data_IF_079160358495
#
_entry.id   IF_079160358495
#
_cell.length_a   1.000
_cell.length_b   1.000
_cell.length_c   1.000
_cell.angle_alpha   90.00
_cell.angle_beta   90.00
_cell.angle_gamma   90.00
#
_symmetry.space_group_name_H-M   'P 1'
#
loop_
_entity.id
_entity.type
_entity.pdbx_description
1 polymer ?
#
# COMPACT_ATOMS: atom_id res chain seq x y z
N UNK A 1 -68.68 8.67 -18.52
CA UNK A 1 -67.37 9.06 -17.64
C UNK A 1 -66.07 7.85 -16.95
N UNK A 2 -66.38 6.54 -17.15
CA UNK A 2 -65.30 5.67 -16.52
C UNK A 2 -64.49 5.40 -18.07
N UNK A 3 -64.47 5.75 -19.51
CA UNK A 3 -63.30 5.50 -20.28
C UNK A 3 -62.54 6.80 -20.04
N UNK A 4 -62.25 7.76 -20.24
CA UNK A 4 -61.42 8.77 -19.56
C UNK A 4 -60.44 8.90 -18.26
N UNK A 5 -60.76 7.79 -17.12
CA UNK A 5 -59.94 7.76 -15.58
C UNK A 5 -59.44 6.81 -16.56
N UNK A 6 -59.83 5.58 -17.12
CA UNK A 6 -59.00 4.55 -17.39
C UNK A 6 -58.10 5.11 -18.52
N UNK A 7 -58.05 5.60 -19.34
CA UNK A 7 -56.61 6.40 -20.22
C UNK A 7 -55.97 6.98 -19.14
N UNK A 8 -56.34 8.34 -18.28
CA UNK A 8 -55.01 8.45 -17.55
C UNK A 8 -54.50 7.37 -16.82
N UNK A 9 -55.20 6.30 -16.17
CA UNK A 9 -54.26 5.25 -14.92
C UNK A 9 -52.91 4.91 -16.33
N UNK A 10 -53.72 4.76 -17.31
CA UNK A 10 -52.69 3.73 -18.25
C UNK A 10 -51.50 4.40 -18.17
N UNK A 11 -52.12 6.01 -18.83
CA UNK A 11 -51.08 6.95 -19.16
C UNK A 11 -50.13 7.23 -17.92
N UNK A 12 -50.35 6.90 -16.63
CA UNK A 12 -49.99 7.30 -15.36
C UNK A 12 -48.54 6.15 -15.16
N UNK A 13 -49.37 4.63 -15.53
CA UNK A 13 -48.60 3.74 -15.42
C UNK A 13 -47.39 3.51 -16.31
N UNK A 14 -47.68 3.96 -17.66
CA UNK A 14 -46.88 3.93 -18.90
C UNK A 14 -45.72 4.65 -18.35
N UNK A 15 -45.73 6.08 -17.86
CA UNK A 15 -45.21 7.19 -17.22
C UNK A 15 -44.23 6.23 -16.52
N UNK A 16 -44.90 6.07 -15.41
CA UNK A 16 -44.33 5.50 -14.23
C UNK A 16 -43.09 4.35 -14.75
N UNK A 17 -43.78 3.59 -15.43
CA UNK A 17 -42.44 2.43 -15.95
C UNK A 17 -41.58 2.78 -16.90
N UNK A 18 -42.14 4.37 -17.22
CA UNK A 18 -40.66 4.78 -18.23
C UNK A 18 -39.70 5.15 -17.36
N UNK A 19 -40.61 6.27 -16.46
CA UNK A 19 -39.51 6.68 -15.33
C UNK A 19 -38.89 5.50 -14.58
N UNK A 20 -39.12 4.24 -14.22
CA UNK A 20 -38.52 3.32 -13.56
C UNK A 20 -37.42 2.63 -14.34
N UNK A 21 -37.96 2.18 -16.12
CA UNK A 21 -36.33 2.15 -16.74
C UNK A 21 -35.61 2.92 -17.29
N UNK A 22 -36.14 4.94 -16.68
CA UNK A 22 -34.82 5.80 -16.80
C UNK A 22 -33.93 5.23 -15.45
N UNK A 23 -34.38 4.97 -13.91
CA UNK A 23 -33.74 4.75 -12.68
C UNK A 23 -32.96 3.82 -13.00
N UNK A 24 -32.83 2.82 -13.59
CA UNK A 24 -31.89 1.19 -13.93
C UNK A 24 -30.62 1.86 -14.03
N UNK A 25 -30.08 1.53 -12.30
CA UNK A 25 -28.65 1.85 -11.95
C UNK A 25 -27.68 1.33 -13.14
N UNK A 26 -27.15 2.34 -13.81
CA UNK A 26 -26.16 1.84 -15.01
C UNK A 26 -24.93 1.81 -13.72
N UNK A 27 -24.67 0.49 -13.42
CA UNK A 27 -23.36 0.27 -13.21
C UNK A 27 -22.08 0.30 -13.56
N UNK A 28 -22.22 0.63 -15.01
CA UNK A 28 -20.94 0.57 -16.15
C UNK A 28 -20.37 1.96 -15.71
N UNK A 29 -21.70 2.88 -15.64
CA UNK A 29 -21.00 4.40 -15.78
C UNK A 29 -20.62 4.63 -14.28
N UNK A 30 -21.15 3.83 -13.32
CA UNK A 30 -20.76 3.92 -11.86
C UNK A 30 -19.29 3.41 -11.45
N UNK A 31 -18.72 2.72 -12.43
CA UNK A 31 -17.48 1.91 -12.60
C UNK A 31 -16.17 3.24 -13.19
N UNK A 32 -16.88 4.07 -14.13
CA UNK A 32 -16.25 4.72 -14.80
C UNK A 32 -15.84 5.75 -14.32
N UNK A 33 -17.18 6.53 -13.13
CA UNK A 33 -16.46 7.26 -12.46
C UNK A 33 -15.76 6.93 -11.02
N UNK A 34 -15.26 5.60 -10.43
CA UNK A 34 -14.16 5.46 -9.82
C UNK A 34 -12.77 5.27 -10.86
N UNK A 35 -12.75 4.85 -11.89
CA UNK A 35 -11.64 5.14 -12.67
C UNK A 35 -11.02 6.07 -13.19
N UNK A 36 -11.99 7.44 -13.30
CA UNK A 36 -11.76 8.54 -12.94
C UNK A 36 -10.68 9.20 -11.60
N UNK A 37 -11.48 8.82 -10.95
CA UNK A 37 -11.72 9.35 -9.67
C UNK A 37 -10.35 8.63 -8.88
N UNK A 38 -9.59 7.41 -9.01
CA UNK A 38 -8.69 6.51 -8.45
C UNK A 38 -7.51 6.68 -9.87
N UNK A 39 -7.21 7.75 -10.61
CA UNK A 39 -6.10 7.60 -11.66
C UNK A 39 -4.93 7.57 -10.88
N UNK A 40 -3.84 6.46 -11.63
CA UNK A 40 -2.52 5.90 -10.77
C UNK A 40 -1.80 7.15 -10.68
N UNK A 41 -1.63 7.67 -9.61
CA UNK A 41 -0.09 8.85 -9.81
C UNK A 41 1.06 8.14 -9.93
N UNK A 42 1.75 8.87 -11.11
CA UNK A 42 3.44 8.64 -11.48
C UNK A 42 3.63 9.82 -11.65
N UNK A 43 5.19 9.59 -11.76
CA UNK A 43 5.87 11.04 -12.08
C UNK A 43 6.81 10.64 -12.86
N UNK A 44 7.43 9.28 -12.73
CA UNK A 44 8.31 8.53 -13.72
C UNK A 44 8.15 7.52 -14.80
N UNK A 45 8.21 7.73 -16.15
CA UNK A 45 7.95 6.47 -16.73
C UNK A 45 8.84 5.57 -16.48
N UNK A 46 8.88 4.16 -17.24
CA UNK A 46 9.62 3.15 -17.42
C UNK A 46 11.22 3.48 -17.88
N UNK A 47 11.29 4.51 -18.63
CA UNK A 47 12.80 5.23 -19.08
C UNK A 47 13.27 6.23 -18.26
N UNK A 48 12.31 6.70 -17.16
CA UNK A 48 13.06 7.60 -15.92
C UNK A 48 12.85 8.96 -16.59
N UNK A 49 11.94 8.89 -17.39
CA UNK A 49 11.55 10.26 -18.48
C UNK A 49 10.34 10.68 -16.88
N UNK A 50 10.57 12.46 -16.73
CA UNK A 50 9.57 12.89 -15.79
C UNK A 50 8.43 13.02 -16.91
N UNK A 51 7.15 12.34 -16.05
CA UNK A 51 6.03 12.74 -16.62
C UNK A 51 4.75 13.08 -16.04
N UNK A 52 4.86 13.53 -14.94
CA UNK A 52 4.15 15.06 -14.30
C UNK A 52 5.10 15.58 -12.95
N UNK A 53 5.80 16.97 -13.79
CA UNK A 53 6.25 17.39 -13.01
C UNK A 53 5.75 18.15 -11.97
N UNK A 54 4.53 18.57 -12.19
CA UNK A 54 3.30 19.51 -10.85
C UNK A 54 3.82 18.38 -9.57
N UNK A 55 4.01 17.21 -9.79
CA UNK A 55 3.21 16.23 -8.42
C UNK A 55 5.02 16.06 -8.07
N UNK A 56 6.06 16.58 -8.70
CA UNK A 56 7.65 16.55 -8.24
C UNK A 56 7.95 17.16 -6.82
N UNK A 57 8.50 16.00 -6.26
CA UNK A 57 8.54 16.68 -4.95
C UNK A 57 10.31 16.93 -4.43
N UNK A 58 10.29 18.07 -3.87
CA UNK A 58 11.88 19.13 -3.46
C UNK A 58 12.81 18.04 -3.14
N UNK A 59 13.40 17.32 -3.70
CA UNK A 59 14.59 16.42 -3.31
C UNK A 59 15.58 17.41 -3.41
N UNK A 60 16.35 17.42 -3.12
CA UNK A 60 18.11 17.67 -3.20
C UNK A 60 18.62 16.52 -4.10
N UNK A 61 19.95 16.52 -4.69
CA UNK A 61 20.63 15.73 -5.14
C UNK A 61 20.99 14.43 -4.13
N UNK A 62 21.11 14.62 -2.94
CA UNK A 62 22.15 14.01 -2.18
C UNK A 62 20.82 13.26 -1.50
N UNK A 63 19.71 13.82 -1.33
CA UNK A 63 18.69 13.00 -1.01
C UNK A 63 18.12 11.82 -1.97
N UNK A 64 18.31 11.98 -3.28
CA UNK A 64 17.41 11.09 -4.49
C UNK A 64 18.88 10.29 -4.22
N UNK A 65 20.10 10.35 -4.65
CA UNK A 65 21.36 9.65 -3.83
C UNK A 65 21.05 8.61 -2.94
N UNK A 66 20.38 9.30 -2.00
CA UNK A 66 20.46 8.16 -0.87
C UNK A 66 19.21 7.32 -1.08
N UNK A 67 17.94 7.79 -1.71
CA UNK A 67 17.34 6.57 -1.31
C UNK A 67 17.40 5.75 -2.52
N UNK A 68 18.31 6.48 -3.53
CA UNK A 68 19.14 4.93 -4.49
C UNK A 68 19.63 4.11 -3.58
N UNK A 69 20.48 4.46 -3.21
CA UNK A 69 20.99 3.80 -2.20
C UNK A 69 20.46 2.83 -1.66
N UNK A 70 19.74 3.33 -0.77
CA UNK A 70 18.84 2.21 0.15
C UNK A 70 17.96 1.69 -0.41
N UNK A 71 17.42 1.96 -2.02
CA UNK A 71 16.84 1.09 -2.43
C UNK A 71 17.76 -0.31 -3.27
N UNK A 72 19.15 0.23 -3.36
CA UNK A 72 20.34 -0.91 -3.94
C UNK A 72 20.55 -1.98 -2.54
N UNK A 73 20.89 -1.36 -1.41
CA UNK A 73 21.09 -2.20 -0.08
C UNK A 73 19.95 -2.94 0.15
N UNK A 74 18.53 -2.31 -0.25
CA UNK A 74 17.71 -3.27 0.00
C UNK A 74 17.41 -4.35 -0.80
N UNK A 75 17.59 -3.98 -2.16
CA UNK A 75 17.54 -5.43 -3.22
C UNK A 75 18.87 -6.35 -3.28
N UNK A 76 19.93 -5.84 -2.33
CA UNK A 76 21.55 -6.89 -2.08
C UNK A 76 20.92 -7.72 -0.70
N UNK A 77 19.98 -6.82 0.58
CA UNK A 77 19.63 -7.52 1.27
C UNK A 77 18.67 -8.82 1.25
N UNK A 78 18.01 -8.64 0.25
CA UNK A 78 16.83 -9.83 -0.24
C UNK A 78 17.75 -10.62 -0.65
N UNK A 79 18.66 -10.45 -1.70
CA UNK A 79 19.13 -11.12 -2.42
C UNK A 79 20.36 -12.34 -1.26
N UNK A 80 20.72 -11.46 -0.45
CA UNK A 80 21.85 -12.08 0.51
C UNK A 80 21.38 -13.06 1.38
N UNK A 81 20.14 -12.94 2.34
CA UNK A 81 18.58 -13.10 2.87
C UNK A 81 18.51 -14.43 1.79
N UNK A 82 17.61 -14.18 0.94
CA UNK A 82 17.94 -15.35 0.14
C UNK A 82 18.73 -16.93 -0.01
N UNK A 83 19.80 -16.27 -0.15
CA UNK A 83 21.10 -17.54 -0.19
C UNK A 83 20.87 -17.87 1.26
N UNK A 84 20.96 -16.97 2.34
CA UNK A 84 21.44 -17.38 3.62
C UNK A 84 20.31 -18.49 4.13
N UNK A 85 19.16 -18.42 3.72
CA UNK A 85 17.91 -18.69 4.16
C UNK A 85 17.99 -20.66 3.32
N UNK A 86 18.21 -20.25 1.90
CA UNK A 86 18.30 -21.41 1.35
C UNK A 86 19.49 -22.39 1.97
N UNK A 87 20.61 -21.83 2.35
CA UNK A 87 21.78 -22.43 3.02
C UNK A 87 21.54 -22.94 4.62
N UNK A 88 19.87 -23.06 4.89
CA UNK A 88 19.48 -23.21 6.30
C UNK A 88 19.56 -21.94 7.42
N UNK A 89 20.57 -21.17 7.33
CA UNK A 89 21.05 -20.24 8.28
C UNK A 89 20.84 -18.91 8.29
N UNK A 90 19.33 -18.81 7.38
CA UNK A 90 18.08 -17.50 8.08
C UNK A 90 17.34 -18.74 7.98
N UNK A 91 16.24 -18.24 9.14
CA UNK A 91 14.48 -18.81 9.18
C UNK A 91 13.61 -18.12 8.47
N UNK A 92 12.50 -18.01 8.94
CA UNK A 92 11.16 -17.62 7.77
C UNK A 92 11.84 -15.93 6.95
N UNK A 93 11.75 -16.25 5.95
CA UNK A 93 11.75 -14.80 5.12
C UNK A 93 10.51 -14.65 3.81
N UNK A 94 10.34 -13.84 4.21
CA UNK A 94 9.75 -13.17 2.78
C UNK A 94 10.37 -12.44 1.74
N UNK A 95 10.82 -12.72 0.69
CA UNK A 95 11.53 -11.73 -0.28
C UNK A 95 10.53 -10.85 -0.60
N UNK A 96 11.81 -9.56 -0.86
CA UNK A 96 11.40 -8.28 -0.75
C UNK A 96 11.25 -7.85 -2.18
N UNK A 97 12.40 -8.35 -3.41
CA UNK A 97 12.70 -7.83 -4.28
C UNK A 97 11.53 -6.94 -5.35
N UNK A 98 11.37 -6.59 -6.05
CA UNK A 98 10.49 -5.95 -6.85
C UNK A 98 9.50 -4.61 -6.15
N UNK A 99 9.62 -4.83 -4.65
CA UNK A 99 8.84 -3.72 -3.60
C UNK A 99 9.61 -2.19 -3.26
N UNK A 100 10.77 -2.29 -3.79
CA UNK A 100 11.83 -1.45 -3.00
C UNK A 100 11.94 -0.24 -3.39
N UNK A 101 10.79 0.77 -4.03
CA UNK A 101 10.46 1.70 -4.42
C UNK A 101 9.52 1.85 -3.41
N UNK A 102 8.28 0.82 -3.25
CA UNK A 102 7.21 1.15 -2.69
C UNK A 102 7.76 0.96 -1.33
N UNK A 103 8.48 0.32 -0.54
CA UNK A 103 8.71 -0.01 0.08
C UNK A 103 9.89 1.26 1.10
N UNK A 104 10.93 1.70 0.27
CA UNK A 104 11.74 2.47 0.92
C UNK A 104 11.64 4.08 0.69
N UNK A 105 10.91 4.18 -0.39
CA UNK A 105 10.77 5.94 -0.46
C UNK A 105 8.97 6.37 0.19
N UNK A 106 8.16 5.08 0.99
CA UNK A 106 7.37 5.88 1.87
C UNK A 106 8.01 6.14 3.42
N UNK A 107 8.99 4.47 3.44
CA UNK A 107 10.33 5.16 4.88
C UNK A 107 10.72 6.38 4.60
N UNK A 108 11.58 6.50 3.49
CA UNK A 108 11.85 7.55 3.46
C UNK A 108 11.33 8.99 3.93
N UNK A 109 10.12 9.24 3.12
CA UNK A 109 9.08 10.29 3.63
C UNK A 109 8.95 10.54 4.99
N UNK A 110 9.17 10.06 6.16
CA UNK A 110 8.89 9.62 7.67
C UNK A 110 9.76 10.54 8.25
N UNK A 111 9.77 10.75 9.21
CA UNK A 111 10.65 11.36 10.04
C UNK A 111 10.82 10.37 11.46
N UNK A 112 12.13 10.51 11.92
CA UNK A 112 12.56 9.39 12.97
C UNK A 112 11.70 8.84 13.91
N UNK A 113 10.94 10.21 14.96
CA UNK A 113 9.83 10.02 15.40
C UNK A 113 8.48 9.50 15.23
N UNK A 114 8.11 8.82 14.02
CA UNK A 114 7.12 8.61 13.27
C UNK A 114 7.18 6.90 13.58
N UNK A 115 5.69 6.24 13.99
CA UNK A 115 5.47 4.59 14.46
C UNK A 115 5.65 3.83 12.61
N UNK A 116 6.16 2.94 12.87
CA UNK A 116 6.13 1.72 12.17
C UNK A 116 5.67 0.39 12.86
N UNK A 117 3.88 0.41 12.16
CA UNK A 117 3.46 -0.83 12.52
C UNK A 117 3.47 -2.01 11.24
N UNK A 118 4.69 -2.91 11.08
CA UNK A 118 4.73 -3.96 9.76
C UNK A 118 4.22 -4.84 10.11
N UNK A 119 4.12 -5.54 8.50
CA UNK A 119 3.68 -6.87 8.28
C UNK A 119 5.13 -7.80 8.58
N UNK A 120 5.08 -8.78 8.04
CA UNK A 120 6.41 -9.89 8.20
C UNK A 120 7.28 -9.34 6.40
N UNK A 121 6.84 -8.28 5.80
CA UNK A 121 7.23 -8.37 4.13
C UNK A 121 8.11 -7.01 4.50
N UNK A 122 7.80 -5.89 5.64
CA UNK A 122 8.27 -4.78 5.96
C UNK A 122 9.44 -4.71 6.46
N UNK A 123 10.09 -5.70 6.72
CA UNK A 123 12.09 -5.56 7.09
C UNK A 123 12.63 -4.63 6.65
N UNK A 124 12.74 -4.19 5.59
CA UNK A 124 13.66 -3.17 5.23
C UNK A 124 12.92 -1.76 5.35
N UNK A 125 12.06 -1.26 5.58
CA UNK A 125 11.41 -0.44 6.10
C UNK A 125 11.76 0.17 7.61
N UNK A 126 11.70 -1.28 8.73
CA UNK A 126 12.35 -1.39 10.19
C UNK A 126 13.85 -0.57 10.06
N UNK A 127 14.66 -1.56 9.22
CA UNK A 127 15.89 -1.56 9.17
C UNK A 127 16.21 0.35 9.07
N UNK A 128 15.68 0.38 8.01
CA UNK A 128 15.82 2.27 7.45
C UNK A 128 15.22 3.16 8.28
N UNK A 129 14.40 2.40 9.18
CA UNK A 129 13.91 3.68 10.57
C UNK A 129 14.66 3.14 12.03
N UNK A 130 15.82 2.22 11.72
CA UNK A 130 16.63 2.04 12.91
C UNK A 130 17.08 0.57 13.24
N UNK A 131 16.05 0.10 12.98
CA UNK A 131 16.41 -1.55 13.38
C UNK A 131 17.61 -1.85 13.01
N UNK A 132 18.53 -2.62 14.05
CA UNK A 132 19.80 -3.17 13.41
C UNK A 132 19.56 -4.33 12.96
N UNK A 133 20.41 -4.83 12.02
CA UNK A 133 19.87 -5.59 11.31
C UNK A 133 20.17 -7.18 12.16
N UNK A 134 20.81 -7.45 12.41
CA UNK A 134 21.03 -8.67 13.68
C UNK A 134 19.88 -8.96 14.21
N UNK A 135 19.19 -7.74 14.60
CA UNK A 135 17.58 -8.07 15.56
C UNK A 135 16.70 -8.70 14.31
N UNK A 136 16.72 -8.05 13.12
CA UNK A 136 15.72 -8.69 11.76
C UNK A 136 16.46 -9.98 11.39
N UNK A 137 17.45 -10.56 11.93
CA UNK A 137 17.60 -12.00 11.65
C UNK A 137 17.63 -12.53 12.90
N UNK A 138 17.72 -12.37 13.70
CA UNK A 138 17.04 -13.10 14.86
C UNK A 138 15.39 -13.00 14.75
N UNK A 139 14.89 -12.12 15.06
CA UNK A 139 13.24 -12.00 14.35
C UNK A 139 13.10 -13.66 13.49
N UNK A 140 14.04 -13.80 12.18
CA UNK A 140 13.11 -14.38 11.59
C UNK A 140 13.72 -15.97 11.49
N UNK A 141 14.74 -16.03 12.54
CA UNK A 141 15.15 -17.54 13.14
C UNK A 141 14.44 -17.59 13.93
N UNK A 142 13.20 -16.90 14.74
CA UNK A 142 12.55 -17.59 15.99
C UNK A 142 12.64 -16.91 17.20
N UNK A 143 14.17 -16.00 17.33
CA UNK A 143 14.47 -15.58 18.29
C UNK A 143 13.97 -14.94 19.00
N UNK A 144 13.38 -14.67 20.14
CA UNK A 144 12.43 -13.94 21.31
C UNK A 144 12.96 -12.43 21.09
N UNK A 145 14.13 -12.48 21.57
CA UNK A 145 15.43 -11.23 21.02
C UNK A 145 15.14 -10.63 20.03
N UNK A 146 14.65 -11.08 19.20
CA UNK A 146 14.44 -10.20 17.83
C UNK A 146 13.43 -9.58 17.92
N UNK A 147 12.25 -9.96 19.04
CA UNK A 147 11.14 -9.18 18.88
C UNK A 147 11.48 -7.97 20.21
N UNK A 148 12.32 -7.55 20.73
CA UNK A 148 13.18 -6.94 21.81
C UNK A 148 13.50 -5.29 21.00
N UNK A 149 12.45 -4.11 20.76
CA UNK A 149 12.57 -3.14 20.16
C UNK A 149 13.90 -2.59 21.15
N UNK A 150 14.87 -1.97 20.42
CA UNK A 150 15.50 -1.10 21.37
C UNK A 150 14.64 0.03 21.78
N UNK A 151 15.29 1.11 22.52
CA UNK A 151 14.92 1.99 23.47
C UNK A 151 14.80 3.20 22.67
N UNK A 152 13.48 3.92 22.83
CA UNK A 152 13.67 4.99 21.77
C UNK A 152 13.32 4.69 20.08
N UNK A 153 13.10 3.63 19.94
CA UNK A 153 13.06 3.53 18.84
C UNK A 153 11.41 3.17 18.24
N UNK A 154 10.69 3.83 17.58
CA UNK A 154 8.72 4.19 17.27
C UNK A 154 8.68 3.05 16.19
N UNK A 155 8.90 1.87 16.30
CA UNK A 155 8.71 0.22 15.00
C UNK A 155 7.76 -0.68 16.44
N UNK A 156 7.28 -1.17 15.82
CA UNK A 156 6.80 -2.94 16.56
C UNK A 156 7.00 -3.75 15.61
N UNK A 157 7.33 -4.91 16.59
CA UNK A 157 7.40 -5.97 16.24
C UNK A 157 6.44 -6.78 14.61
N UNK A 158 7.61 -7.02 13.77
CA UNK A 158 6.59 -7.68 12.49
C UNK A 158 5.55 -8.40 12.22
N UNK A 159 4.61 -8.39 12.24
CA UNK A 159 3.52 -9.34 12.38
C UNK A 159 3.22 -10.21 11.17
N UNK A 160 2.92 -11.60 11.73
CA UNK A 160 2.56 -12.79 10.59
C UNK A 160 0.89 -12.59 10.44
N UNK A 161 0.27 -11.78 11.46
CA UNK A 161 -1.54 -12.19 11.81
C UNK A 161 -2.12 -10.86 10.56
N UNK A 162 -2.03 -11.06 9.33
CA UNK A 162 -2.13 -10.00 8.25
C UNK A 162 -3.56 -9.69 8.36
N UNK A 163 -3.53 -8.03 8.69
CA UNK A 163 -4.41 -7.13 8.78
C UNK A 163 -4.65 -6.51 10.10
N UNK A 164 -4.38 -7.23 10.95
CA UNK A 164 -4.56 -6.80 12.37
C UNK A 164 -3.74 -5.36 12.73
N UNK A 165 -2.88 -5.08 11.89
CA UNK A 165 -1.84 -3.78 11.73
C UNK A 165 -2.19 -2.88 11.70
N UNK A 166 -3.86 -3.15 10.84
CA UNK A 166 -4.28 -1.70 10.48
C UNK A 166 -4.89 -1.07 11.66
N UNK A 167 -5.71 -2.19 12.44
CA UNK A 167 -6.38 -1.57 13.86
C UNK A 167 -5.46 -1.22 14.74
N UNK A 168 -4.47 -1.77 15.18
CA UNK A 168 -3.78 -1.55 15.93
C UNK A 168 -3.28 0.29 15.75
N UNK A 169 -2.84 0.21 14.24
CA UNK A 169 -2.07 1.53 13.69
C UNK A 169 -3.13 2.75 14.15
N UNK A 170 -4.70 2.16 13.94
CA UNK A 170 -5.42 2.97 14.61
C UNK A 170 -5.31 3.53 15.88
N UNK A 171 -5.62 2.91 16.73
CA UNK A 171 -4.96 2.68 18.41
C UNK A 171 -3.71 3.65 18.14
N UNK A 172 -2.87 3.26 18.17
CA UNK A 172 -1.55 4.17 18.59
C UNK A 172 -1.74 5.54 17.78
N UNK A 173 -2.31 5.93 16.84
CA UNK A 173 -2.54 7.08 16.13
C UNK A 173 -3.21 7.60 16.82
N UNK A 174 -4.56 7.24 17.59
CA UNK A 174 -5.43 7.62 18.79
C UNK A 174 -4.31 8.70 20.17
N UNK A 175 -3.89 7.42 20.45
CA UNK A 175 -2.80 7.97 21.34
C UNK A 175 -1.70 8.90 20.89
N UNK A 176 -1.35 8.79 19.76
CA UNK A 176 -0.80 10.32 19.39
C UNK A 176 -1.36 11.74 19.22
N UNK A 177 -2.53 11.53 18.72
CA UNK A 177 -3.42 12.05 18.94
C UNK A 177 -3.77 12.76 20.08
N UNK A 178 -4.30 12.38 21.59
CA UNK A 178 -4.64 12.22 22.79
C UNK A 178 -3.54 13.14 23.29
N UNK A 179 -2.56 12.66 22.75
CA UNK A 179 -0.93 13.11 23.68
C UNK A 179 -0.59 14.21 22.69
N UNK A 180 -1.36 15.20 21.94
CA UNK A 180 -0.90 16.08 21.17
C UNK A 180 0.46 16.61 20.00
N UNK A 181 0.95 15.02 19.93
CA UNK A 181 2.28 14.68 18.75
C UNK A 181 1.78 15.26 17.29
N UNK A 182 3.24 15.44 16.99
CA UNK A 182 3.33 15.86 15.27
C UNK A 182 3.59 14.68 14.97
N UNK A 183 3.40 13.21 15.56
CA UNK A 183 4.06 12.21 14.73
C UNK A 183 2.61 11.25 13.82
N UNK A 184 3.07 10.36 13.36
CA UNK A 184 2.08 9.76 12.47
C UNK A 184 2.72 8.13 12.85
N UNK A 185 1.73 7.52 12.70
CA UNK A 185 1.72 5.82 12.50
C UNK A 185 1.22 5.50 10.93
N UNK A 186 2.71 4.72 10.62
CA UNK A 186 2.53 4.21 9.19
C UNK A 186 1.85 2.60 9.73
N UNK A 187 1.43 1.83 8.36
CA UNK A 187 1.62 0.47 8.36
C UNK A 187 1.52 -0.03 6.92
N UNK A 188 1.75 -1.14 6.61
CA UNK A 188 1.32 -1.49 5.46
C UNK A 188 0.97 -3.03 5.46
N UNK A 189 0.20 -3.77 4.62
CA UNK A 189 -0.25 -4.70 4.38
C UNK A 189 0.21 -5.21 2.52
N UNK A 190 -0.04 -6.35 2.41
CA UNK A 190 -0.30 -6.87 0.96
C UNK A 190 -2.01 -6.72 0.74
N UNK A 191 -1.95 -6.70 -0.96
CA UNK A 191 -3.49 -6.94 -1.64
C UNK A 191 -4.22 -7.76 -0.39
N UNK A 192 -3.93 -8.99 -0.16
CA UNK A 192 -4.95 -9.86 0.77
C UNK A 192 -5.31 -9.49 1.59
N UNK A 193 -4.49 -8.33 2.72
CA UNK A 193 -4.78 -8.20 3.95
C UNK A 193 -5.96 -7.36 3.34
N UNK A 194 -6.57 -6.65 2.71
CA UNK A 194 -7.69 -5.90 2.09
C UNK A 194 -9.06 -6.58 2.08
N UNK A 195 -9.17 -8.32 2.58
CA UNK A 195 -10.04 -8.21 2.55
C UNK A 195 -10.21 -8.80 3.97
N UNK A 196 -9.30 -8.57 4.74
CA UNK A 196 -9.52 -9.05 6.05
C UNK A 196 -10.62 -7.88 7.45
N UNK A 197 -11.50 -8.04 7.99
CA UNK A 197 -12.57 -7.15 8.52
C UNK A 197 -11.61 -6.15 9.67
N UNK A 198 -10.45 -6.52 9.89
CA UNK A 198 -9.22 -5.43 11.01
C UNK A 198 -9.31 -4.28 10.17
N UNK A 199 -8.76 -4.93 8.94
CA UNK A 199 -8.62 -3.75 7.73
C UNK A 199 -9.73 -2.86 7.97
N UNK A 200 -11.14 -3.09 7.24
CA UNK A 200 -11.94 -1.90 7.05
C UNK A 200 -12.57 -1.56 8.77
N UNK A 201 -11.95 -1.96 9.77
CA UNK A 201 -12.46 -1.26 11.01
C UNK A 201 -11.67 -0.49 11.11
N UNK A 202 -10.29 -0.73 11.29
CA UNK A 202 -9.07 -0.29 11.12
C UNK A 202 -9.06 1.47 10.41
N UNK A 203 -9.27 1.59 9.06
CA UNK A 203 -9.69 2.54 8.54
C UNK A 203 -10.77 3.59 8.81
N UNK A 204 -12.04 2.48 9.06
CA UNK A 204 -12.79 3.09 9.59
C UNK A 204 -13.04 3.98 11.00
N UNK A 205 -12.56 3.46 11.99
CA UNK A 205 -11.89 3.88 13.26
C UNK A 205 -10.72 5.47 13.49
N UNK A 206 -10.05 5.27 12.17
CA UNK A 206 -8.80 5.83 12.14
C UNK A 206 -9.64 7.43 11.61
N UNK A 207 -10.72 6.90 10.58
CA UNK A 207 -11.42 8.37 9.56
C UNK A 207 -12.59 8.81 10.88
N UNK A 208 -13.38 7.77 11.54
CA UNK A 208 -13.92 8.55 12.51
C UNK A 208 -13.46 9.59 13.38
N UNK A 209 -12.81 9.10 13.65
CA UNK A 209 -11.72 9.74 15.19
C UNK A 209 -10.30 10.99 14.42
N UNK A 210 -10.37 10.99 12.80
CA UNK A 210 -9.23 11.93 12.36
C UNK A 210 -7.78 11.80 13.18
N UNK A 211 -7.67 10.22 13.09
CA UNK A 211 -6.24 10.04 13.54
C UNK A 211 -5.04 10.03 12.62
N UNK A 212 -3.90 10.52 13.00
CA UNK A 212 -2.94 10.78 11.95
C UNK A 212 -1.54 9.62 12.20
N UNK A 213 -2.75 8.51 10.76
CA UNK A 213 -2.32 7.44 10.50
C UNK A 213 -2.24 7.62 8.52
N UNK A 214 -1.32 6.72 8.39
CA UNK A 214 -1.17 6.08 7.19
C UNK A 214 -1.26 4.72 6.62
N UNK A 215 -2.32 4.44 5.92
CA UNK A 215 -2.63 3.32 5.32
C UNK A 215 -1.76 2.75 3.96
N UNK A 216 -0.74 1.87 3.98
CA UNK A 216 -0.01 1.48 2.89
C UNK A 216 -0.93 -0.08 2.35
N UNK A 217 -1.10 0.02 1.05
CA UNK A 217 -1.58 -1.23 0.50
C UNK A 217 -0.21 -1.95 -0.37
N UNK A 218 0.15 -2.53 -0.28
CA UNK A 218 1.34 -3.08 -1.13
C UNK A 218 0.60 -3.86 -2.03
N UNK A 219 0.05 -3.32 -3.25
CA UNK A 219 -0.54 -4.23 -4.20
C UNK A 219 0.45 -5.16 -5.10
N UNK A 220 0.79 -5.74 -4.88
CA UNK A 220 2.42 -7.20 -5.59
C UNK A 220 1.51 -7.87 -6.38
N UNK A 221 -0.03 -7.64 -6.44
CA UNK A 221 -1.13 -8.81 -7.27
C UNK A 221 -1.13 -9.84 -7.11
N UNK A 222 -0.75 -10.38 -5.99
CA UNK A 222 -1.06 -11.95 -5.61
C UNK A 222 -1.40 -11.95 -3.77
N UNK A 223 -1.98 -12.52 -3.03
CA UNK A 223 -2.47 -12.96 -2.09
C UNK A 223 -2.03 -14.60 -2.07
N UNK A 224 -0.75 -14.45 -1.58
CA UNK A 224 0.02 -16.10 -1.60
C UNK A 224 0.34 -16.48 -3.50
N UNK A 225 -0.83 -17.04 -4.04
CA UNK A 225 -0.94 -17.66 -5.32
C UNK A 225 -2.45 -16.80 -5.75
N UNK A 226 -3.35 -16.04 -4.68
CA UNK A 226 -4.95 -15.92 -5.29
C UNK A 226 -4.71 -14.28 -5.79
N UNK A 227 -4.63 -14.31 -7.40
CA UNK A 227 -4.92 -13.22 -7.93
C UNK A 227 -5.86 -12.05 -7.42
N UNK A 228 -5.56 -11.19 -7.66
CA UNK A 228 -6.27 -9.39 -6.84
C UNK A 228 -8.02 -9.84 -7.87
N UNK A 229 -7.46 -10.00 -9.04
CA UNK A 229 -9.21 -9.94 -9.63
C UNK A 229 -10.08 -11.00 -9.35
N UNK A 230 -9.53 -12.23 -8.43
CA UNK A 230 -10.41 -13.14 -8.03
C UNK A 230 -10.90 -12.47 -6.22
N UNK A 231 -9.76 -12.11 -5.76
CA UNK A 231 -9.71 -11.58 -4.29
C UNK A 231 -11.08 -10.60 -3.94
N UNK A 232 -10.88 -9.47 -5.15
CA UNK A 232 -11.57 -7.74 -4.79
C UNK A 232 -12.42 -7.87 -5.85
N UNK A 233 -13.51 -7.47 -5.96
CA UNK A 233 -14.52 -7.12 -7.39
C UNK A 233 -14.27 -5.10 -7.48
N UNK A 234 -13.19 -4.93 -5.99
CA UNK A 234 -12.46 -3.27 -6.42
C UNK A 234 -12.03 -2.96 -7.42
N UNK A 235 -12.12 -1.92 -8.01
CA UNK A 235 -11.55 -1.59 -9.36
C UNK A 235 -9.99 -1.40 -9.12
N UNK A 236 -9.56 -0.43 -7.72
CA UNK A 236 -8.46 -0.59 -7.78
C UNK A 236 -9.07 -0.60 -5.89
N UNK A 237 -7.77 -0.75 -5.21
CA UNK A 237 -7.99 -0.82 -3.45
C UNK A 237 -7.98 0.30 -2.77
N UNK A 238 -7.28 1.21 -3.34
CA UNK A 238 -7.14 2.66 -3.17
C UNK A 238 -8.85 3.24 -2.90
N UNK A 239 -10.03 2.63 -3.64
CA UNK A 239 -11.47 2.97 -3.58
C UNK A 239 -12.16 2.38 -2.13
N UNK A 240 -11.31 1.56 -1.85
CA UNK A 240 -11.99 1.40 -0.21
C UNK A 240 -12.06 2.31 0.85
N UNK A 241 -11.08 3.47 0.70
CA UNK A 241 -10.82 4.25 1.67
C UNK A 241 -12.03 5.57 1.33
N UNK A 242 -13.16 5.81 0.33
CA UNK A 242 -13.90 5.94 0.39
C UNK A 242 -15.78 5.46 1.51
N UNK A 243 -15.69 4.30 1.33
CA UNK A 243 -16.46 3.64 2.64
C UNK A 243 -16.34 3.99 4.39
N UNK A 244 -15.03 4.74 4.48
CA UNK A 244 -14.20 4.30 5.65
C UNK A 244 -14.42 6.66 5.88
N UNK A 245 -14.89 7.48 4.31
CA UNK A 245 -14.85 8.38 4.28
C UNK A 245 -13.21 9.20 4.30
N UNK A 246 -12.12 8.56 4.35
CA UNK A 246 -11.02 9.18 4.03
C UNK A 246 -10.54 9.23 2.58
N UNK A 247 -9.63 9.62 2.78
CA UNK A 247 -8.26 10.29 1.29
C UNK A 247 -8.48 8.93 0.59
N UNK A 248 -8.35 8.48 -0.41
CA UNK A 248 -7.00 6.86 -1.22
C UNK A 248 -6.96 7.58 -2.21
N UNK A 249 -5.47 7.05 -2.29
CA UNK A 249 -4.39 7.82 -3.59
C UNK A 249 -4.40 5.85 -3.96
N UNK A 250 -4.12 5.86 -5.56
CA UNK A 250 -3.19 4.82 -6.27
C UNK A 250 -2.18 5.45 -7.01
N UNK A 251 -1.04 4.52 -6.47
CA UNK A 251 0.44 5.21 -7.12
C UNK A 251 1.03 4.19 -7.53
N UNK A 252 1.82 4.60 -8.97
CA UNK A 252 2.69 3.55 -9.37
C UNK A 252 3.98 3.84 -8.16
N UNK A 253 3.47 2.51 -7.53
CA UNK A 253 4.67 1.69 -6.70
C UNK A 253 6.09 1.42 -7.12
N UNK A 254 6.44 1.11 -8.39
CA UNK A 254 7.55 1.21 -9.04
C UNK A 254 8.21 2.32 -9.43
N UNK A 255 7.86 3.74 -8.79
CA UNK A 255 8.40 4.79 -8.75
C UNK A 255 8.48 5.55 -7.78
N UNK A 256 9.79 5.57 -7.16
CA UNK A 256 10.28 5.97 -5.91
C UNK A 256 9.75 7.14 -5.72
N UNK A 257 9.42 8.38 -6.45
CA UNK A 257 9.37 10.06 -6.74
C UNK A 257 7.97 9.79 -6.69
N UNK A 258 7.06 8.97 -6.98
CA UNK A 258 5.78 9.14 -6.88
C UNK A 258 5.34 8.73 -5.60
N UNK A 259 5.74 7.40 -5.28
CA UNK A 259 5.36 7.30 -3.87
C UNK A 259 5.97 8.16 -2.44
N UNK A 260 7.38 8.38 -2.33
CA UNK A 260 7.78 9.19 -1.56
C UNK A 260 7.00 10.97 -1.75
N UNK A 261 6.03 11.61 -2.43
CA UNK A 261 5.26 12.38 -2.44
C UNK A 261 4.11 12.02 -2.08
N UNK A 262 3.26 10.97 -2.49
CA UNK A 262 2.29 10.75 -1.98
C UNK A 262 2.18 10.65 -0.21
N UNK A 263 3.35 9.91 0.26
CA UNK A 263 3.41 9.52 1.71
C UNK A 263 3.79 10.76 2.36
N UNK A 264 4.53 11.36 1.52
CA UNK A 264 4.87 13.29 2.46
C UNK A 264 3.72 13.96 2.44
N UNK A 265 2.84 14.25 1.74
CA UNK A 265 1.38 14.51 1.61
C UNK A 265 0.21 14.19 2.71
N UNK A 266 0.50 12.79 2.29
CA UNK A 266 -0.12 12.23 3.46
C UNK A 266 0.08 12.02 5.38
N UNK A 267 1.31 12.37 5.49
CA UNK A 267 2.20 12.75 6.47
C UNK A 267 1.50 14.07 6.99
N UNK A 268 1.85 14.88 6.20
CA UNK A 268 1.82 16.58 6.21
C UNK A 268 0.25 16.45 6.70
N UNK A 269 -0.59 15.68 6.05
CA UNK A 269 -2.06 16.32 6.13
C UNK A 269 -2.72 15.50 7.41
N UNK A 270 -2.36 14.56 7.75
CA UNK A 270 -2.35 13.46 9.28
C UNK A 270 -1.58 14.59 10.06
N UNK A 271 -0.50 15.41 10.33
CA UNK A 271 0.29 15.76 11.06
C UNK A 271 -0.60 17.31 11.68
N UNK A 272 -1.42 18.19 10.44
CA UNK A 272 -2.29 18.90 10.14
C UNK A 272 -3.50 18.74 10.91
N UNK A 273 -3.84 17.20 11.48
CA UNK A 273 -5.28 17.00 11.92
C UNK A 273 -6.56 17.05 10.76
N UNK A 274 -6.38 17.04 9.54
CA UNK A 274 -6.98 16.58 8.41
C UNK A 274 -7.62 14.90 8.58
N UNK A 275 -6.49 13.82 9.32
CA UNK A 275 -6.90 12.46 9.29
C UNK A 275 -6.08 11.78 8.71
N UNK A 276 -6.86 10.76 8.17
CA UNK A 276 -5.55 9.50 7.83
C UNK A 276 -5.71 9.51 6.54
N UNK A 277 -4.52 8.42 5.61
CA UNK A 277 -4.96 8.53 4.47
C UNK A 277 -4.59 7.22 4.14
N UNK A 278 -5.27 6.12 3.08
CA UNK A 278 -4.97 4.89 2.20
C UNK A 278 -4.48 5.21 1.14
N UNK A 279 -3.20 4.60 1.09
CA UNK A 279 -2.40 4.65 -0.32
C UNK A 279 -1.95 3.14 -0.72
N UNK A 280 -2.90 2.58 -2.13
CA UNK A 280 -2.15 1.74 -2.66
C UNK A 280 -1.01 2.06 -3.53
N UNK A 281 -0.20 1.11 -3.64
CA UNK A 281 0.82 0.92 -4.24
C UNK A 281 0.68 0.34 -5.06
N UNK A 282 0.70 0.49 -6.88
CA UNK A 282 1.38 -1.27 -7.32
C UNK A 282 2.54 -1.27 -7.91
N UNK A 283 2.54 -2.49 -7.16
CA UNK A 283 3.94 -3.21 -7.47
C UNK A 283 3.83 -4.39 -7.88
N UNK A 284 5.72 -5.08 -7.89
CA UNK A 284 5.47 -6.21 -7.76
C UNK A 284 6.26 -7.06 -7.40
N UNK A 285 6.44 -8.46 -6.85
CA UNK A 285 6.99 -9.24 -6.00
C UNK A 285 8.17 -10.37 -6.92
N UNK A 286 9.42 -9.51 -7.01
CA UNK A 286 9.78 -11.06 -8.31
C UNK A 286 10.16 -12.75 -7.88
N UNK A 287 10.37 -12.30 -6.36
CA UNK A 287 10.47 -13.86 -5.85
C UNK A 287 9.07 -14.56 -5.46
N UNK A 288 9.45 -15.42 -5.08
CA UNK A 288 7.98 -16.36 -4.33
C UNK A 288 7.65 -15.77 -2.92
N UNK A 289 5.86 -16.05 -2.93
CA UNK A 289 5.55 -15.87 -1.38
C UNK A 289 6.45 -15.63 -0.21
N UNK A 290 6.71 -16.82 -0.14
CA UNK A 290 7.98 -17.30 1.13
C UNK A 290 8.51 -18.19 0.24
N UNK A 291 9.86 -18.19 1.15
CA UNK A 291 10.61 -19.26 0.73
C UNK A 291 10.41 -20.95 1.38
N UNK A 292 9.35 -20.73 1.89
CA UNK A 292 9.02 -21.98 2.36
C UNK A 292 7.98 -22.73 1.57
N UNK A 293 8.40 -23.07 0.34
CA UNK A 293 7.39 -23.90 -0.51
C UNK A 293 6.53 -23.38 -1.50
N UNK A 294 6.25 -22.25 -1.77
CA UNK A 294 5.41 -21.29 -3.20
C UNK A 294 6.19 -21.18 -4.34
N UNK A 295 5.66 -21.84 -5.32
CA UNK A 295 6.19 -21.89 -6.25
C UNK A 295 5.43 -20.75 -7.64
N UNK A 296 6.22 -19.55 -7.21
CA UNK A 296 5.32 -18.67 -8.52
C UNK A 296 4.98 -19.52 -10.13
N UNK A 297 6.26 -19.93 -10.53
CA UNK A 297 5.60 -20.70 -11.57
C UNK A 297 4.07 -21.12 -12.11
N UNK A 298 3.34 -21.69 -10.99
CA UNK A 298 2.00 -22.26 -10.99
C UNK A 298 0.88 -21.28 -10.81
N UNK A 299 0.90 -20.37 -10.82
CA UNK A 299 0.25 -18.84 -10.61
C UNK A 299 0.46 -17.46 -11.50
N UNK A 300 1.76 -17.54 -12.21
CA UNK A 300 2.58 -16.46 -12.66
C UNK A 300 2.80 -16.76 -13.79
N UNK A 301 3.06 -16.26 -15.13
CA UNK A 301 3.29 -16.41 -16.06
C UNK A 301 4.51 -15.47 -16.47
N UNK A 302 5.47 -16.05 -17.58
CA UNK A 302 6.58 -15.57 -17.93
C UNK A 302 6.44 -14.21 -18.45
N UNK A 303 5.30 -14.27 -19.28
CA UNK A 303 5.07 -12.59 -19.66
C UNK A 303 4.65 -11.69 -18.69
N UNK A 304 3.79 -11.61 -17.42
CA UNK A 304 3.60 -10.91 -16.69
C UNK A 304 5.00 -10.95 -16.03
N UNK A 305 5.95 -11.79 -15.75
CA UNK A 305 7.26 -10.91 -14.89
C UNK A 305 8.19 -10.50 -15.76
N UNK A 306 7.59 -10.68 -17.27
CA UNK A 306 8.98 -10.27 -18.31
C UNK A 306 8.02 -8.44 -17.89
N UNK A 307 7.26 -8.32 -18.31
CA UNK A 307 6.34 -7.25 -17.94
C UNK A 307 6.87 -6.63 -16.84
N UNK A 308 6.72 -6.98 -15.75
CA UNK A 308 7.38 -6.07 -14.56
C UNK A 308 8.66 -6.24 -14.49
N UNK A 309 9.38 -6.54 -14.76
CA UNK A 309 11.25 -6.88 -14.71
C UNK A 309 11.70 -5.05 -15.70
N UNK A 310 10.44 -5.32 -17.23
CA UNK A 310 10.30 -3.57 -17.54
C UNK A 310 10.50 -2.49 -16.49
N UNK A 311 9.60 -2.34 -15.93
CA UNK A 311 9.43 -1.78 -14.75
C UNK A 311 9.96 -1.50 -13.73
N UNK A 312 10.99 -2.38 -13.53
CA UNK A 312 12.17 -2.17 -12.04
C UNK A 312 12.64 -1.04 -11.65
N UNK A 313 12.69 -0.87 -10.60
CA UNK A 313 12.46 1.03 -9.71
C UNK A 313 13.67 0.83 -9.42
N UNK A 314 14.48 -0.04 -9.36
CA UNK A 314 16.23 0.59 -9.63
C UNK A 314 17.06 0.74 -11.18
N UNK A 315 15.86 0.19 -12.11
CA UNK A 315 16.59 0.46 -13.46
C UNK A 315 16.02 1.75 -13.63
N UNK A 316 14.45 1.76 -13.46
CA UNK A 316 14.12 3.04 -13.87
C UNK A 316 14.64 4.51 -12.98
N UNK A 317 14.87 4.49 -12.09
CA UNK A 317 15.23 5.75 -10.77
C UNK A 317 16.33 6.05 -11.26
N UNK A 318 17.41 4.79 -11.48
CA UNK A 318 19.05 5.04 -12.22
C UNK A 318 18.60 5.87 -13.88
N UNK A 319 17.96 5.12 -14.37
CA UNK A 319 17.79 6.13 -16.14
C UNK A 319 17.30 7.57 -15.56
N UNK A 320 16.60 8.09 -14.08
CA UNK A 320 16.28 9.47 -14.06
C UNK A 320 17.32 10.07 -13.38
N UNK A 321 18.52 9.41 -12.52
CA UNK A 321 19.75 10.05 -12.12
C UNK A 321 20.95 10.30 -12.95
#
# INVERSE_FOLDING_TARGET
>A
MLPGIIKIVIERKRQMASKAKNAQLDVKKQLETVDKQFQTLQILNEEGEVVNADAMPDLTDEQLQELMRRMVYTRILDQRSTALNRQGRLGFYAPTAGQEASQIASQFALEKDDYILPGYRDIPQLIWHGLPLHQAFLWSRGHYQGMNIPDGLNIYPPQIIIGAQYIQTAGVALGIKKNGGNTVAITYTGDGGTSQGDFYEGINFAGAYKVPAIFIVQNNRFAISTPVSVQSAARTLAQKAVAAGIPGIQVDGMDPLAVYAAVKQARERAVAGEGPTLIETLTYRYGPHTLSGDDPTRYRTKEEDTEWERKDPLIRFRKYL
#
